data_IF_722068080379
#
_entry.id   IF_722068080379
#
_cell.length_a   1.000
_cell.length_b   1.000
_cell.length_c   1.000
_cell.angle_alpha   90.00
_cell.angle_beta   90.00
_cell.angle_gamma   90.00
#
_symmetry.space_group_name_H-M   'P 1'
#
loop_
_entity.id
_entity.type
_entity.pdbx_description
1 polymer ?
#
# COMPACT_ATOMS: atom_id res chain seq x y z
N UNK A 1 13.61 -35.47 22.29
CA UNK A 1 12.73 -34.86 21.77
C UNK A 1 12.85 -33.35 22.66
N UNK A 2 13.52 -32.24 22.16
CA UNK A 2 14.08 -31.17 22.77
C UNK A 2 13.32 -30.16 22.70
N UNK A 3 12.91 -29.44 23.81
CA UNK A 3 12.19 -28.16 24.22
C UNK A 3 11.66 -27.29 23.61
N UNK A 4 10.39 -26.61 22.58
CA UNK A 4 10.48 -26.43 21.60
C UNK A 4 10.51 -24.80 22.07
N UNK A 5 10.46 -24.51 23.32
CA UNK A 5 10.59 -23.12 23.86
C UNK A 5 12.29 -22.83 24.06
N UNK A 6 13.23 -23.69 24.39
CA UNK A 6 14.43 -23.20 24.24
C UNK A 6 14.81 -22.65 22.48
N UNK A 7 14.27 -23.20 21.95
CA UNK A 7 14.64 -22.40 20.45
C UNK A 7 14.35 -20.89 20.61
N UNK A 8 13.15 -20.62 20.93
CA UNK A 8 13.01 -19.25 20.95
C UNK A 8 13.81 -18.17 22.07
N UNK A 9 13.97 -18.88 22.88
CA UNK A 9 15.39 -17.83 23.94
C UNK A 9 16.49 -17.72 22.85
N UNK A 10 16.65 -18.64 22.39
CA UNK A 10 18.41 -18.27 21.84
C UNK A 10 18.11 -17.73 20.90
N UNK A 11 16.90 -17.56 19.63
CA UNK A 11 16.88 -16.91 18.72
C UNK A 11 16.99 -15.22 18.95
N UNK A 12 16.21 -14.86 20.68
CA UNK A 12 16.10 -13.39 21.18
C UNK A 12 17.67 -12.81 21.31
N UNK A 13 18.64 -13.78 21.88
CA UNK A 13 19.86 -13.44 22.42
C UNK A 13 20.86 -12.99 21.05
N UNK A 14 20.69 -13.75 19.56
CA UNK A 14 21.42 -13.49 19.41
C UNK A 14 21.05 -11.80 18.15
N UNK A 15 20.09 -11.10 18.21
CA UNK A 15 19.89 -10.18 17.70
C UNK A 15 20.47 -8.91 18.32
N UNK A 16 20.80 -9.00 19.84
CA UNK A 16 21.28 -7.80 21.01
C UNK A 16 22.80 -7.73 21.01
N UNK A 17 23.27 -8.42 20.19
CA UNK A 17 24.84 -8.82 20.34
C UNK A 17 25.89 -8.13 19.36
N UNK A 18 24.94 -7.70 18.45
CA UNK A 18 26.01 -7.21 17.32
C UNK A 18 25.56 -5.43 16.93
N UNK A 19 25.38 -5.06 18.09
CA UNK A 19 26.12 -2.90 17.69
C UNK A 19 26.44 -2.48 18.81
N UNK A 20 27.64 -2.92 19.09
CA UNK A 20 28.32 -2.31 19.86
C UNK A 20 29.90 -1.98 18.90
N UNK A 21 30.45 -0.95 18.96
CA UNK A 21 31.47 -0.13 18.15
C UNK A 21 31.08 0.26 16.83
N UNK A 22 31.26 1.79 17.09
CA UNK A 22 32.33 2.83 16.92
C UNK A 22 31.78 3.91 17.32
N UNK A 23 31.76 4.93 17.86
CA UNK A 23 32.87 6.03 18.25
C UNK A 23 32.72 7.08 19.08
N UNK A 24 33.77 7.20 19.42
CA UNK A 24 34.11 8.08 20.68
C UNK A 24 34.92 9.63 20.35
N UNK A 25 34.87 10.46 21.03
CA UNK A 25 35.39 11.69 21.07
C UNK A 25 35.11 12.81 19.81
N UNK A 26 34.41 13.70 20.76
CA UNK A 26 35.09 15.02 21.66
C UNK A 26 34.30 16.04 22.09
N UNK A 27 34.35 16.29 22.79
CA UNK A 27 33.92 17.28 23.76
C UNK A 27 34.27 19.12 22.88
N UNK A 28 33.11 19.53 23.13
CA UNK A 28 33.57 20.75 23.29
C UNK A 28 32.13 21.86 23.66
N UNK A 29 31.76 22.24 25.14
CA UNK A 29 31.06 23.80 25.64
C UNK A 29 29.90 24.41 24.65
N UNK A 30 29.10 24.54 25.88
CA UNK A 30 28.64 25.69 25.73
C UNK A 30 26.58 25.79 25.53
N UNK A 31 26.44 25.88 26.67
CA UNK A 31 25.04 26.38 26.98
C UNK A 31 24.11 27.50 25.87
N UNK A 32 23.25 27.17 25.31
CA UNK A 32 21.80 28.14 25.76
C UNK A 32 20.73 27.91 25.33
N UNK A 33 19.79 28.75 25.30
CA UNK A 33 17.97 28.01 25.78
C UNK A 33 17.45 28.29 24.22
N UNK A 34 16.55 27.68 23.93
CA UNK A 34 15.17 27.89 23.40
C UNK A 34 15.29 28.13 21.64
N UNK A 35 14.68 27.47 20.66
CA UNK A 35 13.85 27.21 20.14
C UNK A 35 13.38 26.22 19.11
N UNK A 36 12.36 25.51 19.30
CA UNK A 36 12.32 24.27 19.01
C UNK A 36 11.50 24.65 17.69
N UNK A 37 11.70 24.79 16.62
CA UNK A 37 11.86 25.27 15.30
C UNK A 37 11.22 23.61 14.87
N UNK A 38 10.35 23.52 14.60
CA UNK A 38 9.73 22.66 14.13
C UNK A 38 10.13 22.67 12.18
N UNK A 39 11.39 22.42 11.87
CA UNK A 39 11.56 21.65 10.37
C UNK A 39 10.89 20.96 9.28
N UNK A 40 9.82 21.18 9.46
CA UNK A 40 9.29 20.12 7.98
C UNK A 40 10.35 19.88 7.67
N UNK A 41 10.84 18.15 7.41
CA UNK A 41 11.83 17.69 6.59
C UNK A 41 10.86 17.74 5.17
N UNK A 42 11.77 18.79 4.48
CA UNK A 42 11.56 19.36 2.50
C UNK A 42 12.08 17.68 2.42
N UNK A 43 11.75 16.60 2.34
CA UNK A 43 11.98 15.15 1.32
C UNK A 43 12.29 15.78 0.01
N UNK A 44 13.19 15.52 -0.46
CA UNK A 44 14.20 15.70 -1.70
C UNK A 44 13.31 14.66 -2.22
N UNK A 45 12.09 15.28 -3.18
CA UNK A 45 11.85 14.81 -4.18
C UNK A 45 12.65 14.14 -5.06
N UNK A 46 13.32 12.69 -5.07
CA UNK A 46 13.78 11.64 -6.09
C UNK A 46 12.84 12.05 -7.00
N UNK A 47 13.43 12.72 -8.08
CA UNK A 47 13.49 12.64 -9.64
C UNK A 47 13.62 11.02 -10.07
N UNK A 48 12.79 10.22 -9.69
CA UNK A 48 13.32 9.39 -10.58
C UNK A 48 13.72 9.19 -11.84
N UNK A 49 14.36 9.34 -12.78
CA UNK A 49 14.44 9.74 -13.93
C UNK A 49 14.61 7.94 -14.52
N UNK A 50 13.52 7.72 -14.94
CA UNK A 50 13.10 6.34 -14.87
C UNK A 50 14.43 5.47 -16.15
N UNK A 51 15.42 5.37 -15.69
CA UNK A 51 16.07 4.16 -16.56
C UNK A 51 16.04 2.92 -16.37
N UNK A 52 16.55 1.95 -17.12
CA UNK A 52 16.35 0.89 -16.88
C UNK A 52 15.34 -0.21 -16.51
N UNK A 53 14.85 -0.81 -18.28
CA UNK A 53 15.52 -1.71 -19.02
C UNK A 53 15.51 -3.42 -18.14
N UNK A 54 14.83 -4.09 -19.08
CA UNK A 54 15.17 -5.33 -19.00
C UNK A 54 14.40 -6.18 -20.34
N UNK A 55 15.40 -6.61 -21.47
CA UNK A 55 15.64 -7.09 -22.44
C UNK A 55 14.61 -8.53 -22.67
N UNK A 56 13.58 -8.01 -23.58
CA UNK A 56 13.16 -9.42 -24.14
C UNK A 56 13.02 -9.36 -25.55
N UNK A 57 13.65 -9.93 -26.53
CA UNK A 57 13.41 -9.85 -27.98
C UNK A 57 12.44 -9.64 -28.58
N UNK A 58 11.79 -8.66 -28.80
CA UNK A 58 9.98 -8.34 -29.10
C UNK A 58 9.48 -7.17 -28.43
N UNK A 59 9.14 -6.34 -29.73
CA UNK A 59 8.79 -4.75 -29.28
C UNK A 59 8.28 -4.50 -27.73
N UNK A 60 9.32 -3.91 -27.21
CA UNK A 60 9.20 -3.77 -25.85
C UNK A 60 7.89 -2.41 -25.50
N UNK A 61 6.85 -3.42 -24.62
CA UNK A 61 6.00 -2.34 -25.13
C UNK A 61 5.78 -1.67 -23.45
N UNK A 62 6.42 -0.32 -23.76
CA UNK A 62 6.90 0.47 -22.70
C UNK A 62 5.07 1.20 -22.15
N UNK A 63 4.77 0.69 -21.12
CA UNK A 63 3.38 0.92 -20.92
C UNK A 63 3.83 2.28 -19.71
N UNK A 64 3.80 3.67 -20.20
CA UNK A 64 4.29 4.76 -19.33
C UNK A 64 3.23 5.41 -18.75
N UNK A 65 2.15 4.80 -17.80
CA UNK A 65 1.63 5.57 -16.87
C UNK A 65 2.52 6.03 -15.67
N UNK A 66 2.12 7.50 -15.16
CA UNK A 66 2.82 8.32 -14.41
C UNK A 66 2.67 7.83 -12.89
N UNK A 67 4.10 7.72 -12.27
CA UNK A 67 4.31 7.41 -10.72
C UNK A 67 3.44 7.64 -9.56
N UNK A 68 3.02 8.98 -10.11
CA UNK A 68 2.75 9.72 -8.95
C UNK A 68 1.29 9.33 -8.75
N UNK A 69 0.37 9.53 -9.73
CA UNK A 69 -1.17 9.01 -9.94
C UNK A 69 -1.53 7.36 -9.44
N UNK A 70 -0.47 6.90 -9.48
CA UNK A 70 -0.47 5.46 -8.67
C UNK A 70 -0.42 5.14 -7.39
N UNK A 71 0.78 6.34 -6.93
CA UNK A 71 1.21 6.33 -5.67
C UNK A 71 -0.16 6.80 -4.55
N UNK A 72 -0.57 8.35 -5.21
CA UNK A 72 -1.82 8.74 -5.06
C UNK A 72 -3.00 7.63 -4.45
N UNK A 73 -3.08 7.21 -5.69
CA UNK A 73 -4.59 6.16 -5.80
C UNK A 73 -4.25 4.86 -4.58
N UNK A 74 -3.05 4.15 -4.66
CA UNK A 74 -2.90 3.69 -3.40
C UNK A 74 -2.71 3.81 -1.87
N UNK A 75 -2.09 5.70 -1.98
CA UNK A 75 -2.51 6.16 -0.68
C UNK A 75 -3.81 6.06 -0.34
N UNK A 76 -4.90 6.84 -0.94
CA UNK A 76 -6.04 6.56 -0.94
C UNK A 76 -6.60 4.97 -0.39
N UNK A 77 -6.36 3.79 -1.35
CA UNK A 77 -6.80 2.71 -0.50
C UNK A 77 -6.38 2.15 0.32
N UNK A 78 -4.67 2.85 0.48
CA UNK A 78 -4.42 2.26 2.15
C UNK A 78 -5.25 3.14 3.28
N UNK A 79 -5.52 4.26 2.82
CA UNK A 79 -6.57 4.82 4.03
C UNK A 79 -7.65 4.56 4.32
N UNK A 80 -8.60 3.91 3.22
CA UNK A 80 -9.31 2.79 3.06
C UNK A 80 -9.07 1.47 3.79
N UNK A 81 -7.64 1.17 4.14
CA UNK A 81 -7.13 -0.12 4.94
C UNK A 81 -7.25 -1.04 4.13
N UNK A 82 -7.02 -1.19 3.16
CA UNK A 82 -7.45 -2.44 1.43
C UNK A 82 -6.40 -2.69 0.82
N UNK A 83 -5.06 -1.49 1.22
CA UNK A 83 -3.87 -1.44 0.31
C UNK A 83 -3.26 -3.06 0.41
N UNK A 84 -2.93 -3.75 1.75
CA UNK A 84 -2.08 -4.67 1.98
C UNK A 84 -2.40 -6.16 1.38
N UNK A 85 -4.05 -5.82 1.61
CA UNK A 85 -4.77 -7.23 0.25
C UNK A 85 -4.39 -6.88 -0.83
N UNK A 86 -4.54 -5.76 -1.42
CA UNK A 86 -4.53 -5.10 -2.81
C UNK A 86 -2.45 -5.74 -3.48
N UNK A 87 -1.86 -5.35 -2.49
CA UNK A 87 -0.69 -5.23 -2.86
C UNK A 87 -0.18 -6.85 -2.78
N UNK A 88 -0.72 -7.80 -1.80
CA UNK A 88 -1.12 -9.45 -2.01
C UNK A 88 -1.42 -9.95 -3.44
N UNK A 89 -2.37 -9.34 -3.81
CA UNK A 89 -2.77 -10.05 -5.08
C UNK A 89 -1.85 -9.22 -6.44
N UNK A 90 -1.31 -8.30 -6.41
CA UNK A 90 -0.64 -7.53 -7.40
C UNK A 90 0.78 -8.38 -7.27
N UNK A 91 1.24 -8.84 -6.05
CA UNK A 91 2.69 -9.39 -6.10
C UNK A 91 2.46 -11.19 -6.95
N UNK A 92 1.51 -11.21 -5.88
CA UNK A 92 0.96 -12.62 -6.68
C UNK A 92 0.51 -12.88 -8.28
N UNK A 93 -0.44 -11.49 -9.03
CA UNK A 93 -0.22 -11.57 -10.17
C UNK A 93 1.09 -11.45 -10.74
N UNK A 94 2.21 -10.58 -10.45
CA UNK A 94 3.41 -10.44 -10.69
C UNK A 94 4.11 -11.92 -11.43
N UNK A 95 4.17 -12.47 -9.80
CA UNK A 95 4.85 -14.29 -10.11
C UNK A 95 4.03 -15.06 -10.96
N UNK A 96 2.78 -14.56 -11.20
CA UNK A 96 2.26 -15.55 -11.86
C UNK A 96 2.61 -15.59 -13.23
N UNK A 97 2.78 -14.27 -13.83
CA UNK A 97 2.36 -13.92 -15.40
C UNK A 97 3.59 -13.10 -15.74
N UNK A 98 4.96 -13.14 -14.85
CA UNK A 98 6.35 -12.75 -14.96
C UNK A 98 6.98 -12.98 -17.01
N UNK A 99 6.66 -14.19 -16.66
CA UNK A 99 7.36 -14.64 -18.08
C UNK A 99 6.24 -15.50 -19.00
N UNK A 100 4.72 -14.63 -19.13
CA UNK A 100 3.37 -15.07 -19.66
C UNK A 100 3.44 -14.11 -21.03
N UNK A 101 3.74 -13.21 -20.74
CA UNK A 101 3.20 -11.71 -21.54
C UNK A 101 4.08 -10.54 -21.24
N UNK A 102 4.70 -9.64 -22.32
CA UNK A 102 5.65 -8.47 -22.08
C UNK A 102 4.90 -7.25 -21.70
N UNK A 103 3.59 -7.35 -21.63
CA UNK A 103 2.91 -6.13 -21.40
C UNK A 103 2.25 -6.25 -19.85
N UNK A 104 1.81 -7.53 -19.54
CA UNK A 104 1.76 -8.19 -18.49
C UNK A 104 2.82 -8.13 -17.36
N UNK A 105 3.63 -8.48 -17.93
CA UNK A 105 5.06 -8.03 -16.90
C UNK A 105 5.32 -6.81 -16.77
N UNK A 106 5.12 -5.99 -17.43
CA UNK A 106 5.28 -4.63 -17.37
C UNK A 106 4.25 -3.70 -16.29
N UNK A 107 2.49 -4.16 -16.68
CA UNK A 107 1.67 -4.25 -16.11
C UNK A 107 1.80 -4.32 -14.52
N UNK A 108 1.78 -5.49 -14.31
CA UNK A 108 1.95 -6.09 -12.99
C UNK A 108 3.27 -5.46 -12.05
N UNK A 109 4.56 -5.69 -13.08
CA UNK A 109 5.98 -5.37 -11.67
C UNK A 109 5.54 -3.93 -11.49
N UNK A 110 4.80 -2.54 -12.26
CA UNK A 110 4.74 -1.30 -12.03
C UNK A 110 3.54 -1.41 -10.63
N UNK A 111 2.51 -2.13 -10.59
CA UNK A 111 1.54 -2.03 -9.42
C UNK A 111 2.04 -2.37 -8.53
N UNK A 112 2.60 -4.01 -8.66
CA UNK A 112 3.68 -4.37 -7.75
C UNK A 112 4.46 -3.87 -6.92
N UNK A 113 5.17 -3.31 -7.48
CA UNK A 113 5.97 -2.23 -6.82
C UNK A 113 6.08 -1.06 -6.20
N UNK A 114 4.96 -0.39 -6.95
CA UNK A 114 4.64 0.76 -6.21
C UNK A 114 3.41 0.37 -4.94
N UNK A 115 2.81 -0.35 -5.33
CA UNK A 115 2.33 -0.60 -4.23
C UNK A 115 2.73 -1.30 -2.76
N UNK A 116 4.09 -1.65 -2.89
CA UNK A 116 4.65 -2.34 -1.86
C UNK A 116 5.50 -1.36 -1.37
N UNK A 117 5.94 0.03 -2.08
CA UNK A 117 6.51 0.97 -2.16
C UNK A 117 5.97 2.36 -1.43
N UNK A 118 4.07 2.23 -1.48
CA UNK A 118 3.57 2.85 -0.23
C UNK A 118 3.31 2.28 0.34
N UNK A 119 2.49 0.80 0.82
CA UNK A 119 2.37 0.13 1.91
C UNK A 119 3.46 0.52 3.48
N UNK A 120 4.84 0.05 2.48
CA UNK A 120 5.90 0.45 3.64
C UNK A 120 6.18 1.86 4.37
N UNK A 121 5.96 2.61 3.32
CA UNK A 121 5.95 4.31 3.53
C UNK A 121 4.93 4.62 4.82
N UNK A 122 3.52 4.06 4.44
CA UNK A 122 2.59 4.52 4.89
C UNK A 122 2.46 3.34 6.66
N UNK A 123 2.98 2.07 6.76
CA UNK A 123 2.89 1.41 7.72
C UNK A 123 3.87 1.93 8.82
N UNK A 124 5.67 2.65 8.01
CA UNK A 124 6.34 3.16 9.22
C UNK A 124 5.94 4.76 9.52
N UNK A 125 4.67 5.11 8.53
CA UNK A 125 4.51 6.69 9.15
C UNK A 125 3.73 6.00 10.09
N UNK A 126 2.48 5.73 10.02
CA UNK A 126 1.42 5.03 11.05
C UNK A 126 2.58 4.89 12.33
N UNK A 127 3.59 4.12 12.41
CA UNK A 127 3.97 3.61 13.72
C UNK A 127 4.80 4.56 14.13
N UNK A 128 5.37 5.60 13.63
CA UNK A 128 5.84 7.04 14.30
C UNK A 128 4.61 7.51 14.71
N UNK A 129 3.75 8.02 14.39
CA UNK A 129 2.63 8.42 14.27
C UNK A 129 1.88 7.89 16.15
N UNK A 130 1.65 6.51 15.86
CA UNK A 130 1.13 6.06 16.64
C UNK A 130 2.03 6.08 18.08
N UNK A 131 3.50 6.47 17.93
CA UNK A 131 4.33 6.42 18.86
C UNK A 131 4.50 7.99 19.91
N UNK A 132 4.34 8.86 18.80
CA UNK A 132 4.62 10.62 19.32
C UNK A 132 2.69 10.28 19.99
N UNK A 133 1.58 10.00 19.74
CA UNK A 133 0.68 9.65 20.35
C UNK A 133 0.50 9.26 21.57
N UNK A 134 0.97 8.09 21.78
CA UNK A 134 1.54 7.18 23.34
C UNK A 134 2.54 8.11 23.76
N UNK A 135 3.49 8.84 23.44
CA UNK A 135 4.10 9.57 24.19
C UNK A 135 3.63 10.87 24.96
N UNK A 136 2.43 11.55 23.48
CA UNK A 136 2.17 12.29 24.31
C UNK A 136 0.98 12.19 25.52
N UNK A 137 0.34 10.81 25.21
CA UNK A 137 -0.49 10.34 26.88
C UNK A 137 0.01 9.95 27.79
N UNK A 138 1.15 9.46 27.77
CA UNK A 138 2.12 9.12 28.73
C UNK A 138 2.10 10.70 29.67
N UNK A 139 2.87 11.80 28.61
CA UNK A 139 3.13 12.92 29.22
C UNK A 139 1.81 13.49 29.71
N UNK A 140 0.80 13.62 29.39
CA UNK A 140 -0.36 14.03 30.06
C UNK A 140 -0.76 13.30 31.13
N UNK A 141 -0.65 12.11 31.51
CA UNK A 141 -0.92 11.55 32.59
C UNK A 141 0.47 11.41 33.65
N UNK A 142 1.66 11.83 33.51
CA UNK A 142 2.25 12.16 34.19
C UNK A 142 3.53 10.74 34.20
N UNK A 143 3.19 10.01 33.64
CA UNK A 143 3.68 8.80 33.64
C UNK A 143 5.22 8.74 32.99
N UNK A 144 6.05 7.94 33.38
CA UNK A 144 7.36 7.47 32.60
C UNK A 144 7.19 6.55 31.55
N UNK A 145 8.49 7.66 30.70
CA UNK A 145 8.32 6.98 29.57
C UNK A 145 8.24 5.67 28.46
N UNK A 146 8.92 4.64 30.01
CA UNK A 146 8.50 3.13 29.82
C UNK A 146 7.20 2.12 30.23
N UNK A 147 6.29 3.56 30.77
CA UNK A 147 5.05 3.13 31.36
C UNK A 147 4.47 2.01 30.33
N UNK A 148 3.72 1.35 30.48
CA UNK A 148 2.54 -0.10 29.65
C UNK A 148 1.54 0.67 29.42
N UNK A 149 1.25 0.36 28.35
CA UNK A 149 0.04 0.54 27.69
C UNK A 149 -1.56 0.33 29.16
N UNK A 150 -1.09 -0.63 29.62
CA UNK A 150 -2.29 -1.24 31.15
C UNK A 150 -1.94 -0.10 32.31
N UNK A 151 -0.83 0.23 32.53
CA UNK A 151 -0.14 1.60 33.27
C UNK A 151 -1.07 3.29 32.83
N UNK A 152 -1.18 3.44 31.51
CA UNK A 152 -1.81 4.39 31.17
C UNK A 152 -3.13 4.13 31.44
N UNK A 153 -3.82 3.29 30.96
CA UNK A 153 -5.30 3.00 30.92
C UNK A 153 -5.66 3.00 32.58
N UNK A 154 -5.04 2.51 33.34
CA UNK A 154 -4.89 2.77 35.08
C UNK A 154 -5.43 4.25 35.54
N UNK A 155 -4.09 4.69 34.99
CA UNK A 155 -3.75 6.19 35.58
C UNK A 155 -4.82 7.00 34.97
N UNK A 156 -5.72 6.60 33.40
CA UNK A 156 -6.65 7.43 32.84
C UNK A 156 -8.25 7.10 33.69
N UNK A 157 -7.55 5.89 34.18
CA UNK A 157 -9.25 6.26 35.12
C UNK A 157 -9.25 6.85 36.18
N UNK A 158 -8.33 7.59 37.04
CA UNK A 158 -8.20 8.43 37.83
C UNK A 158 -8.34 9.57 38.15
N UNK A 159 -8.61 10.16 36.41
CA UNK A 159 -8.52 11.55 35.71
C UNK A 159 -9.88 12.02 36.25
N UNK A 160 -10.33 12.90 36.45
CA UNK A 160 -11.41 13.80 36.21
C UNK A 160 -12.10 14.05 35.39
N UNK A 161 -13.14 13.48 35.14
CA UNK A 161 -13.94 13.08 33.76
C UNK A 161 -13.59 14.67 32.90
N UNK A 162 -13.79 16.05 33.96
CA UNK A 162 -13.95 17.44 33.45
C UNK A 162 -12.84 18.19 33.32
N UNK A 163 -11.60 17.37 33.49
CA UNK A 163 -10.61 18.02 33.26
C UNK A 163 -9.97 17.90 31.74
N UNK A 164 -9.33 19.04 31.67
CA UNK A 164 -8.67 19.55 30.39
C UNK A 164 -7.83 18.37 29.61
N UNK A 165 -7.25 17.17 30.83
CA UNK A 165 -6.51 16.42 30.35
C UNK A 165 -7.77 15.25 29.95
N UNK A 166 -8.36 15.20 30.34
CA UNK A 166 -9.27 14.01 30.54
C UNK A 166 -9.62 14.22 28.93
N UNK A 167 -10.22 15.45 28.38
CA UNK A 167 -10.85 15.84 26.96
C UNK A 167 -9.61 15.58 25.76
N UNK A 168 -8.17 15.64 26.24
CA UNK A 168 -7.06 15.87 25.20
C UNK A 168 -6.89 14.03 25.09
N UNK A 169 -7.19 13.59 25.94
CA UNK A 169 -6.41 11.98 25.96
C UNK A 169 -7.87 11.03 25.02
N UNK A 170 -9.24 11.73 25.43
CA UNK A 170 -10.31 11.34 24.33
C UNK A 170 -9.64 11.47 22.56
N UNK A 171 -9.47 12.96 22.71
CA UNK A 171 -8.73 13.46 21.33
C UNK A 171 -7.69 12.58 20.90
N UNK A 172 -7.13 12.22 21.70
CA UNK A 172 -5.67 10.89 21.36
C UNK A 172 -6.28 9.68 20.91
N UNK A 173 -6.91 8.87 21.93
CA UNK A 173 -7.51 7.93 21.89
C UNK A 173 -8.06 7.67 20.61
N UNK A 174 -9.22 8.65 20.42
CA UNK A 174 -9.74 8.86 19.30
C UNK A 174 -9.13 8.53 18.03
N UNK A 175 -7.94 9.39 17.84
CA UNK A 175 -6.87 9.55 16.25
C UNK A 175 -6.19 8.32 16.37
N UNK A 176 -5.62 7.78 17.81
CA UNK A 176 -5.18 6.04 17.65
C UNK A 176 -6.12 4.93 17.12
N UNK A 177 -7.48 4.97 17.68
CA UNK A 177 -8.40 3.80 17.06
C UNK A 177 -8.44 4.39 15.19
N UNK A 178 -8.71 5.41 14.88
CA UNK A 178 -8.64 5.16 13.40
C UNK A 178 -7.16 5.34 12.94
N UNK A 179 -6.14 5.35 13.37
CA UNK A 179 -4.68 4.52 12.52
C UNK A 179 -5.39 3.06 13.26
N UNK A 180 -6.18 2.18 13.99
CA UNK A 180 -6.20 1.07 14.01
C UNK A 180 -7.23 0.39 13.43
N UNK A 181 -8.28 1.13 13.08
CA UNK A 181 -9.36 0.41 12.88
C UNK A 181 -9.49 0.35 11.67
N UNK A 182 -9.16 -1.65 11.86
CA UNK A 182 -10.18 -2.49 10.44
C UNK A 182 -11.11 -1.83 9.72
N UNK A 183 -11.47 -1.40 8.36
CA UNK A 183 -12.67 -0.26 7.75
C UNK A 183 -13.31 -1.35 7.19
N UNK A 184 -13.50 -2.46 7.84
CA UNK A 184 -14.44 -3.62 7.08
C UNK A 184 -15.56 -3.98 6.01
N UNK A 185 -15.90 -2.47 6.05
CA UNK A 185 -17.19 -2.64 5.56
C UNK A 185 -17.87 -1.28 5.18
N UNK A 186 -16.47 -0.54 4.24
CA UNK A 186 -16.93 0.93 3.57
C UNK A 186 -16.77 0.66 2.42
N UNK A 187 -17.64 1.50 1.43
CA UNK A 187 -17.05 1.61 -0.26
C UNK A 187 -16.21 1.87 -0.18
N UNK A 188 -15.85 2.60 -1.55
CA UNK A 188 -14.39 2.99 -1.82
C UNK A 188 -14.61 4.81 -1.57
N UNK A 189 -13.77 5.54 -0.97
CA UNK A 189 -13.86 6.73 -0.52
C UNK A 189 -13.67 7.64 -2.22
N UNK A 190 -14.07 8.93 -1.48
CA UNK A 190 -14.08 9.25 -3.48
C UNK A 190 -12.56 9.69 -4.37
N UNK A 191 -11.74 9.94 -3.09
CA UNK A 191 -10.26 9.85 -3.58
C UNK A 191 -9.98 8.37 -4.90
N UNK A 192 -10.54 7.32 -3.93
CA UNK A 192 -10.42 6.00 -4.86
C UNK A 192 -11.30 5.74 -6.25
N UNK A 193 -12.25 6.31 -6.00
CA UNK A 193 -13.03 6.47 -7.30
C UNK A 193 -12.56 7.52 -8.13
N UNK A 194 -12.02 8.48 -8.12
CA UNK A 194 -11.79 9.33 -8.89
C UNK A 194 -10.11 8.94 -9.33
N UNK A 195 -9.39 8.41 -8.55
CA UNK A 195 -8.37 8.19 -9.03
C UNK A 195 -8.24 6.94 -9.96
N UNK A 196 -9.50 5.86 -9.41
CA UNK A 196 -9.33 4.74 -10.53
C UNK A 196 -10.36 5.41 -12.16
N UNK A 197 -11.08 6.46 -12.36
CA UNK A 197 -11.64 6.69 -12.96
C UNK A 197 -10.11 7.38 -14.04
N UNK A 198 -9.56 8.29 -12.75
CA UNK A 198 -8.14 8.92 -13.49
C UNK A 198 -7.07 7.97 -14.43
N UNK A 199 -7.02 6.95 -13.62
CA UNK A 199 -6.61 5.78 -14.07
C UNK A 199 -6.40 5.06 -15.24
N UNK A 200 -7.78 4.90 -15.28
CA UNK A 200 -8.60 3.57 -15.96
C UNK A 200 -8.45 4.68 -17.48
N UNK A 201 -8.59 6.32 -17.50
CA UNK A 201 -9.24 7.11 -18.61
C UNK A 201 -7.42 7.21 -19.17
N UNK A 202 -6.57 7.30 -18.49
CA UNK A 202 -5.60 7.47 -19.14
C UNK A 202 -5.25 5.79 -19.69
N UNK A 203 -5.42 4.59 -19.19
CA UNK A 203 -5.48 3.46 -19.51
C UNK A 203 -5.74 3.42 -21.36
N UNK A 204 -7.13 4.16 -21.16
CA UNK A 204 -8.02 4.26 -22.13
C UNK A 204 -7.31 5.38 -23.65
N UNK A 205 -6.53 6.33 -23.20
CA UNK A 205 -5.69 7.64 -24.36
C UNK A 205 -4.53 6.78 -24.06
N UNK A 206 -4.02 6.47 -23.77
CA UNK A 206 -2.78 5.52 -24.09
C UNK A 206 -2.62 5.12 -25.48
N UNK A 207 -1.33 4.64 -26.39
CA UNK A 207 -0.95 4.51 -27.37
C UNK A 207 -1.07 2.70 -27.58
N UNK A 208 -0.70 2.36 -26.11
CA UNK A 208 -1.08 1.03 -25.57
C UNK A 208 -2.70 0.59 -24.96
N UNK A 209 -3.18 1.00 -25.59
CA UNK A 209 -4.41 1.20 -24.56
C UNK A 209 -5.30 -0.78 -25.17
N UNK A 210 -4.95 -1.17 -26.11
CA UNK A 210 -5.45 -1.99 -26.67
C UNK A 210 -4.32 -3.74 -25.98
N UNK A 211 -3.47 -3.21 -26.01
CA UNK A 211 -2.32 -4.44 -25.44
C UNK A 211 -2.64 -4.06 -23.64
N UNK A 212 -3.29 -3.29 -23.43
CA UNK A 212 -3.52 -3.23 -21.48
C UNK A 212 -4.79 -4.08 -21.33
N UNK A 213 -5.62 -4.40 -22.12
CA UNK A 213 -6.66 -4.53 -21.68
C UNK A 213 -6.98 -5.96 -21.37
N UNK A 214 -6.20 -7.01 -21.75
CA UNK A 214 -6.22 -8.35 -21.23
C UNK A 214 -5.10 -8.30 -20.07
N UNK A 215 -4.23 -8.00 -19.58
CA UNK A 215 -3.95 -7.41 -18.22
C UNK A 215 -4.47 -6.67 -17.23
N UNK A 216 -5.08 -5.81 -17.97
CA UNK A 216 -6.55 -5.47 -16.88
C UNK A 216 -7.39 -6.42 -16.71
N UNK A 217 -8.17 -7.37 -17.67
CA UNK A 217 -8.98 -8.17 -17.55
C UNK A 217 -8.54 -9.32 -16.49
N UNK A 218 -7.37 -9.70 -16.65
CA UNK A 218 -6.49 -10.46 -15.68
C UNK A 218 -6.65 -10.48 -14.00
N UNK A 219 -6.51 -8.91 -13.75
CA UNK A 219 -6.13 -8.21 -12.87
C UNK A 219 -7.60 -7.54 -12.05
N UNK A 220 -8.72 -7.18 -12.66
CA UNK A 220 -10.12 -7.15 -12.84
C UNK A 220 -10.78 -8.08 -12.07
N UNK A 221 -10.39 -9.85 -13.28
CA UNK A 221 -10.85 -10.49 -12.22
C UNK A 221 -10.18 -11.16 -10.97
N UNK A 222 -9.00 -10.94 -10.89
CA UNK A 222 -8.16 -11.65 -9.66
C UNK A 222 -8.76 -10.78 -8.81
N UNK A 223 -8.65 -9.46 -8.67
CA UNK A 223 -9.22 -8.41 -7.21
C UNK A 223 -10.07 -8.53 -6.72
N UNK A 224 -11.39 -8.93 -7.57
CA UNK A 224 -12.87 -9.29 -7.41
C UNK A 224 -12.86 -11.16 -6.79
N UNK A 225 -11.94 -11.94 -7.30
CA UNK A 225 -12.26 -13.48 -7.03
C UNK A 225 -11.01 -13.91 -6.12
N UNK A 226 -10.78 -12.90 -5.56
CA UNK A 226 -9.07 -13.77 -5.14
C UNK A 226 -9.49 -14.24 -3.64
N UNK A 227 -9.00 -15.26 -3.45
CA UNK A 227 -9.52 -16.30 -2.27
C UNK A 227 -9.10 -15.70 -0.81
N UNK A 228 -9.93 -16.12 0.11
CA UNK A 228 -9.72 -14.83 1.13
C UNK A 228 -10.08 -13.65 1.37
N UNK A 229 -11.05 -13.18 0.46
CA UNK A 229 -12.01 -11.55 0.52
C UNK A 229 -12.48 -11.50 1.13
N UNK A 230 -13.30 -11.09 2.58
CA UNK A 230 -14.64 -10.61 3.49
C UNK A 230 -15.16 -9.94 2.07
N UNK A 231 -16.75 -10.15 2.75
CA UNK A 231 -17.98 -9.67 2.13
C UNK A 231 -17.67 -8.20 1.42
N UNK A 232 -16.91 -7.34 2.85
CA UNK A 232 -17.11 -6.45 2.26
C UNK A 232 -15.39 -5.59 1.54
N UNK A 233 -14.58 -6.63 1.65
CA UNK A 233 -13.72 -6.38 0.16
C UNK A 233 -14.22 -6.64 -1.11
N UNK A 234 -15.04 -7.98 -1.25
CA UNK A 234 -15.39 -8.02 -2.24
C UNK A 234 -16.40 -7.21 -3.24
N UNK A 235 -17.27 -6.21 -2.50
CA UNK A 235 -17.71 -5.26 -2.70
C UNK A 235 -17.31 -4.07 -3.08
N UNK A 236 -15.70 -3.35 -2.42
CA UNK A 236 -15.09 -2.77 -2.39
C UNK A 236 -14.34 -2.34 -3.99
N UNK A 237 -13.63 -4.08 -4.15
CA UNK A 237 -12.99 -4.37 -5.02
C UNK A 237 -14.11 -4.51 -7.01
N UNK A 238 -15.01 -4.64 -6.35
CA UNK A 238 -16.00 -4.87 -7.68
C UNK A 238 -16.27 -3.37 -7.80
N UNK A 239 -16.44 -2.49 -6.84
CA UNK A 239 -16.37 -1.09 -7.40
C UNK A 239 -15.55 -0.23 -7.26
N UNK A 240 -13.86 -0.72 -7.47
CA UNK A 240 -13.40 0.42 -7.74
C UNK A 240 -12.92 -0.55 -9.31
N UNK A 241 -12.72 -2.24 -9.46
CA UNK A 241 -12.83 -2.24 -10.30
C UNK A 241 -13.68 -2.28 -11.56
N UNK A 242 -14.90 -1.44 -11.44
CA UNK A 242 -15.90 -1.36 -12.19
C UNK A 242 -15.79 0.50 -12.30
N UNK A 243 -14.85 1.28 -11.82
CA UNK A 243 -14.86 2.49 -12.35
C UNK A 243 -13.03 2.53 -12.69
N UNK A 244 -12.36 1.56 -12.72
CA UNK A 244 -11.14 1.45 -13.51
C UNK A 244 -11.91 1.31 -14.82
N UNK A 245 -12.65 0.25 -14.97
CA UNK A 245 -12.60 -0.62 -16.36
C UNK A 245 -13.47 0.35 -17.23
N UNK A 246 -14.32 1.49 -16.56
CA UNK A 246 -15.64 2.11 -17.19
C UNK A 246 -14.62 3.14 -18.47
N UNK A 247 -13.60 3.33 -18.25
CA UNK A 247 -12.96 4.14 -19.40
C UNK A 247 -12.48 3.49 -20.63
N UNK A 248 -12.36 2.39 -20.53
CA UNK A 248 -12.07 1.52 -21.36
C UNK A 248 -12.65 0.57 -21.90
N UNK A 249 -14.17 0.60 -21.94
CA UNK A 249 -15.79 0.51 -22.61
C UNK A 249 -15.11 0.86 -24.24
N UNK A 250 -14.92 2.32 -24.49
CA UNK A 250 -14.61 2.46 -25.62
C UNK A 250 -13.99 1.45 -26.42
N UNK A 251 -12.15 1.23 -25.90
CA UNK A 251 -11.35 0.61 -26.79
C UNK A 251 -11.67 -0.66 -26.85
N UNK A 252 -12.52 -1.88 -25.90
CA UNK A 252 -13.00 -3.09 -25.91
C UNK A 252 -13.75 -2.64 -26.91
N UNK A 253 -14.98 -2.14 -27.37
CA UNK A 253 -15.60 -1.84 -28.59
C UNK A 253 -14.92 -1.86 -29.46
N UNK A 254 -14.08 -1.07 -30.14
CA UNK A 254 -13.09 -0.41 -31.21
C UNK A 254 -12.25 -1.89 -31.52
N UNK A 255 -11.64 -2.57 -30.23
CA UNK A 255 -11.27 -3.49 -30.91
C UNK A 255 -12.04 -4.89 -31.31
N UNK A 256 -13.11 -4.93 -30.64
CA UNK A 256 -14.20 -5.98 -31.15
C UNK A 256 -14.76 -5.78 -32.73
N UNK A 257 -14.77 -4.71 -32.99
CA UNK A 257 -15.29 -3.96 -34.65
C UNK A 257 -13.98 -4.57 -34.99
N UNK A 258 -12.98 -4.28 -34.95
CA UNK A 258 -11.90 -4.61 -35.85
C UNK A 258 -11.69 -6.45 -35.62
N UNK A 259 -11.81 -6.63 -35.02
CA UNK A 259 -11.81 -8.17 -34.67
C UNK A 259 -12.60 -8.81 -35.94
N UNK A 260 -14.32 -8.30 -35.92
CA UNK A 260 -14.93 -8.57 -36.78
C UNK A 260 -15.33 -8.11 -37.94
N UNK A 261 -14.37 -7.18 -38.63
CA UNK A 261 -13.71 -6.80 -39.44
C UNK A 261 -12.50 -7.47 -40.53
N UNK A 262 -12.05 -8.41 -39.29
CA UNK A 262 -10.41 -8.92 -39.92
C UNK A 262 -9.49 -8.30 -39.99
N UNK A 263 -9.52 -7.08 -39.33
CA UNK A 263 -8.58 -6.60 -39.27
C UNK A 263 -7.19 -6.91 -37.71
N UNK A 264 -7.54 -7.51 -37.24
CA UNK A 264 -7.08 -8.32 -36.23
C UNK A 264 -7.35 -9.59 -36.01
N UNK A 265 -5.93 -10.26 -36.64
CA UNK A 265 -5.80 -11.85 -36.37
C UNK A 265 -5.98 -12.21 -34.65
N UNK A 266 -6.49 -12.97 -34.01
CA UNK A 266 -6.19 -12.75 -32.34
C UNK A 266 -5.64 -14.26 -32.31
N UNK A 267 -4.22 -14.31 -31.87
CA UNK A 267 -3.63 -16.06 -31.60
C UNK A 267 -4.90 -16.74 -31.63
N UNK A 268 -4.64 -17.97 -31.92
CA UNK A 268 -5.59 -19.05 -31.60
C UNK A 268 -5.28 -19.39 -30.12
N UNK A 269 -6.47 -18.93 -29.32
CA UNK A 269 -6.32 -19.30 -27.86
C UNK A 269 -5.74 -20.53 -27.56
N UNK A 270 -4.59 -20.87 -26.83
CA UNK A 270 -3.89 -22.02 -26.75
C UNK A 270 -5.12 -23.30 -25.82
N UNK A 271 -5.49 -24.37 -26.16
CA UNK A 271 -6.55 -25.34 -25.97
C UNK A 271 -6.09 -25.65 -24.68
N UNK A 272 -5.29 -25.31 -24.07
CA UNK A 272 -5.20 -25.39 -22.54
C UNK A 272 -5.29 -24.02 -21.64
N UNK A 273 -6.56 -23.89 -21.55
CA UNK A 273 -6.96 -22.79 -20.30
C UNK A 273 -7.03 -23.89 -18.58
N UNK A 274 -6.59 -22.96 -17.80
CA UNK A 274 -6.28 -23.61 -16.33
C UNK A 274 -7.71 -23.57 -15.72
N UNK A 275 -8.26 -24.74 -15.77
CA UNK A 275 -9.17 -24.61 -14.75
C UNK A 275 -8.91 -24.23 -13.38
N UNK A 276 -9.65 -22.83 -13.33
CA UNK A 276 -10.00 -22.11 -12.14
C UNK A 276 -11.12 -22.93 -11.89
N UNK A 277 -10.94 -24.32 -10.77
CA UNK A 277 -12.20 -24.40 -10.50
C UNK A 277 -12.79 -24.09 -9.05
N UNK A 278 -13.83 -23.64 -9.34
CA UNK A 278 -14.80 -22.42 -8.63
C UNK A 278 -14.85 -23.63 -7.21
#
# INVERSE_FOLDING_TARGET
>A
MLNHNLFKILVFFCIFASCSAVTLAQESSGDDKQKLQVDDPQEAEEQETENEVSVFQGEEVRISFNNYELKDLFVAIFEDGRLETLNKINEELFDTYIDKCSACTAFFKKLSRTSSKVLDRQIKKTEKDVGLLKAKWKETLHLAEDATDEEMLAAEKELDPNSDDFELIQKIKKRLSRLQTDVKEREPNISVVQGSIDLGRRFSESLHAEKILEPLDIYMNAITTHEGLTQGEKEYFELFGYYLNQPMEPVRKELKKKIQAGQIVLPKKPENELNFSS
#
